data_IF_843503964642
#
_entry.id   IF_843503964642
#
_cell.length_a   1.000
_cell.length_b   1.000
_cell.length_c   1.000
_cell.angle_alpha   90.00
_cell.angle_beta   90.00
_cell.angle_gamma   90.00
#
_symmetry.space_group_name_H-M   'P 1'
#
loop_
_entity.id
_entity.type
_entity.pdbx_description
1 polymer ?
#
# COMPACT_ATOMS: atom_id res chain seq x y z
N UNK A 1 -0.26 -19.32 -10.74
CA UNK A 1 0.75 -20.69 -10.10
C UNK A 1 2.00 -20.04 -9.26
N UNK A 2 1.92 -19.65 -8.16
CA UNK A 2 3.38 -19.53 -7.25
C UNK A 2 3.71 -20.64 -7.20
N UNK A 3 5.72 -21.15 -7.58
CA UNK A 3 6.32 -21.97 -7.32
C UNK A 3 6.56 -22.47 -5.94
N UNK A 4 6.65 -23.44 -6.19
CA UNK A 4 7.00 -24.31 -4.96
C UNK A 4 7.59 -24.25 -3.34
N UNK A 5 8.65 -23.31 -4.15
CA UNK A 5 9.63 -22.61 -2.95
C UNK A 5 9.64 -21.44 -3.28
N UNK A 6 8.74 -20.59 -2.43
CA UNK A 6 8.34 -19.02 -2.23
C UNK A 6 9.25 -18.86 -0.88
N UNK A 7 10.21 -17.78 -0.53
CA UNK A 7 10.91 -18.07 0.26
C UNK A 7 10.32 -16.93 1.14
N UNK A 8 9.94 -17.34 2.43
CA UNK A 8 9.38 -16.36 3.39
C UNK A 8 10.11 -15.15 4.50
N UNK A 9 9.40 -14.21 4.68
CA UNK A 9 9.95 -13.13 5.79
C UNK A 9 10.01 -14.10 7.19
N UNK A 10 10.70 -14.13 7.71
CA UNK A 10 10.87 -14.46 9.32
C UNK A 10 10.44 -13.18 10.29
N UNK A 11 8.80 -13.16 9.98
CA UNK A 11 8.11 -11.98 10.61
C UNK A 11 8.44 -11.76 11.46
N UNK A 12 8.55 -12.56 12.59
CA UNK A 12 9.01 -12.74 14.59
C UNK A 12 10.29 -12.02 14.19
N UNK A 13 11.45 -12.05 13.30
CA UNK A 13 12.54 -11.57 13.82
C UNK A 13 12.51 -9.90 13.12
N UNK A 14 11.63 -9.72 12.41
CA UNK A 14 11.55 -8.59 11.56
C UNK A 14 10.95 -7.60 12.68
N UNK A 15 9.60 -8.11 13.02
CA UNK A 15 8.84 -7.08 14.21
C UNK A 15 10.08 -7.32 15.12
N UNK A 16 11.05 -7.94 15.85
CA UNK A 16 11.95 -7.71 17.18
C UNK A 16 12.89 -6.53 16.85
N UNK A 17 13.49 -6.63 15.54
CA UNK A 17 14.18 -5.55 14.82
C UNK A 17 13.94 -3.97 14.94
N UNK A 18 12.40 -4.20 14.35
CA UNK A 18 11.71 -3.00 13.89
C UNK A 18 11.09 -2.67 15.23
N UNK A 19 10.78 -3.05 16.07
CA UNK A 19 10.67 -2.78 17.42
C UNK A 19 11.67 -1.76 18.36
N UNK A 20 12.98 -1.90 17.85
CA UNK A 20 13.92 -1.59 18.67
C UNK A 20 14.48 -0.54 17.83
N UNK A 21 14.55 -0.75 16.37
CA UNK A 21 15.17 0.53 15.44
C UNK A 21 14.10 1.90 15.42
N UNK A 22 12.32 1.41 15.68
CA UNK A 22 11.52 2.44 14.85
C UNK A 22 10.07 2.04 16.29
N UNK A 23 10.52 2.63 16.79
CA UNK A 23 9.50 2.35 18.35
C UNK A 23 8.15 3.17 18.36
N UNK A 24 8.60 4.68 17.64
CA UNK A 24 8.16 5.64 17.60
C UNK A 24 6.73 4.95 16.74
N UNK A 25 7.04 4.58 15.69
CA UNK A 25 6.50 3.99 14.01
C UNK A 25 5.31 3.10 15.06
N UNK A 26 6.36 1.67 15.66
CA UNK A 26 5.74 0.24 16.24
C UNK A 26 4.64 0.99 16.93
N UNK A 27 4.51 1.99 17.85
CA UNK A 27 3.10 2.87 18.77
C UNK A 27 2.18 3.37 17.59
N UNK A 28 2.56 3.95 16.98
CA UNK A 28 1.38 4.05 16.07
C UNK A 28 0.80 2.92 15.19
N UNK A 29 0.72 1.61 15.09
CA UNK A 29 0.29 0.56 14.78
C UNK A 29 -0.43 -0.08 15.78
N UNK A 30 0.04 0.52 16.79
CA UNK A 30 -0.65 -0.17 18.48
C UNK A 30 -1.99 1.46 18.37
N UNK A 31 -1.94 2.26 17.97
CA UNK A 31 -2.95 3.56 18.26
C UNK A 31 -3.74 3.02 16.77
N UNK A 32 -3.28 2.60 15.62
CA UNK A 32 -4.32 1.90 14.80
C UNK A 32 -4.69 0.93 15.07
N UNK A 33 -4.50 -0.12 16.18
CA UNK A 33 -5.07 -1.02 16.44
C UNK A 33 -4.75 -2.13 15.44
N UNK A 34 -4.07 -2.11 14.56
CA UNK A 34 -3.00 -2.90 13.95
C UNK A 34 -1.56 -3.76 14.48
N UNK A 35 -1.41 -3.68 15.59
CA UNK A 35 -0.08 -3.69 15.65
C UNK A 35 -0.10 -5.30 15.85
N UNK A 36 1.22 -6.21 15.74
CA UNK A 36 1.42 -7.62 15.27
C UNK A 36 1.43 -8.38 16.63
N UNK A 37 0.23 -9.28 16.55
CA UNK A 37 0.50 -10.62 17.60
C UNK A 37 -0.50 -9.94 19.20
N UNK A 38 -0.74 -8.49 19.28
CA UNK A 38 -1.58 -7.78 19.85
C UNK A 38 -3.65 -8.22 19.63
N UNK A 39 -3.85 -9.02 20.32
CA UNK A 39 -5.59 -9.29 20.20
C UNK A 39 -6.16 -8.83 21.28
N UNK A 40 -6.44 -7.95 21.23
CA UNK A 40 -7.66 -6.80 21.82
C UNK A 40 -8.71 -7.07 21.94
N UNK A 41 -9.10 -7.52 23.25
CA UNK A 41 -10.68 -8.23 23.04
C UNK A 41 -11.51 -7.13 22.60
N UNK A 42 -12.56 -7.17 21.47
CA UNK A 42 -13.07 -6.35 21.10
C UNK A 42 -13.51 -5.08 20.99
N UNK A 43 -13.11 -4.39 19.61
CA UNK A 43 -13.09 -3.04 19.76
C UNK A 43 -14.56 -2.67 19.41
N UNK A 44 -14.94 -1.36 19.34
CA UNK A 44 -15.71 -0.88 19.29
C UNK A 44 -15.96 -0.22 17.99
N UNK A 45 -16.83 -0.89 16.70
CA UNK A 45 -16.32 -0.03 15.90
C UNK A 45 -17.19 1.15 15.52
N UNK A 46 -16.13 2.10 15.48
CA UNK A 46 -17.23 3.86 16.08
C UNK A 46 -18.22 3.90 14.92
N UNK A 47 -18.06 3.37 13.89
CA UNK A 47 -19.54 3.79 13.14
C UNK A 47 -20.98 3.26 13.56
N UNK A 48 -20.83 2.04 14.09
CA UNK A 48 -21.87 1.14 14.16
C UNK A 48 -22.31 0.78 15.93
N UNK A 49 -21.38 1.07 17.09
CA UNK A 49 -21.16 0.89 18.29
C UNK A 49 -21.42 -0.20 18.31
N UNK A 50 -20.90 -1.24 17.65
CA UNK A 50 -20.94 -2.25 17.60
C UNK A 50 -19.64 -2.80 18.29
N UNK A 51 -19.92 -4.25 19.09
CA UNK A 51 -17.92 -4.43 19.48
C UNK A 51 -17.73 -5.55 17.13
N UNK A 52 -16.56 -5.44 17.07
CA UNK A 52 -15.84 -6.08 16.47
C UNK A 52 -14.56 -7.39 17.15
N UNK A 53 -14.72 -8.27 16.41
CA UNK A 53 -13.91 -9.45 17.36
C UNK A 53 -12.68 -9.57 16.28
N UNK A 54 -12.73 -9.16 15.05
CA UNK A 54 -11.56 -9.33 13.78
C UNK A 54 -10.21 -9.40 14.32
N UNK A 55 -9.71 -9.98 13.65
CA UNK A 55 -7.95 -9.80 14.20
C UNK A 55 -7.28 -8.84 12.77
N UNK A 56 -6.46 -7.74 13.28
CA UNK A 56 -6.35 -7.18 12.68
C UNK A 56 -4.77 -6.82 13.07
N UNK A 57 -3.78 -7.63 13.25
CA UNK A 57 -2.53 -7.77 13.34
C UNK A 57 -1.91 -8.21 12.67
N UNK A 58 -2.52 -9.24 11.65
CA UNK A 58 -2.11 -9.21 10.03
C UNK A 58 -1.54 -8.25 9.30
N UNK A 59 -2.50 -6.83 9.73
CA UNK A 59 -1.76 -5.68 8.67
C UNK A 59 -0.74 -5.42 9.26
N UNK A 60 -0.46 -5.54 10.87
CA UNK A 60 0.42 -4.58 11.47
C UNK A 60 1.83 -5.76 11.04
N UNK A 61 1.57 -7.15 10.23
CA UNK A 61 2.50 -8.48 9.80
C UNK A 61 2.60 -7.83 8.22
N UNK A 62 1.92 -7.08 7.70
CA UNK A 62 2.05 -6.65 6.33
C UNK A 62 2.68 -5.57 6.13
N UNK A 63 2.52 -4.55 6.90
CA UNK A 63 3.15 -3.12 7.36
C UNK A 63 4.92 -3.59 7.20
N UNK A 64 5.06 -4.42 8.56
CA UNK A 64 6.72 -4.56 8.99
C UNK A 64 7.55 -5.53 7.14
N UNK A 65 6.05 -6.29 6.86
CA UNK A 65 6.72 -6.90 5.54
C UNK A 65 7.02 -5.83 4.48
N UNK A 66 6.78 -4.57 4.66
CA UNK A 66 6.87 -3.89 3.30
C UNK A 66 7.79 -3.11 4.08
N UNK A 67 8.02 -2.66 5.01
CA UNK A 67 8.96 -1.57 5.61
C UNK A 67 10.54 -2.66 5.69
N UNK A 68 10.68 -3.90 5.92
CA UNK A 68 11.61 -4.55 5.16
C UNK A 68 11.91 -4.89 3.82
N UNK A 69 11.07 -4.86 3.06
CA UNK A 69 11.26 -4.52 1.57
C UNK A 69 11.28 -2.95 1.29
N UNK A 70 10.86 -2.34 1.83
CA UNK A 70 11.61 -0.68 1.72
C UNK A 70 12.95 -0.59 1.88
N UNK A 71 13.47 -1.20 3.33
CA UNK A 71 14.73 -0.76 3.72
C UNK A 71 16.06 -1.45 2.68
N UNK A 72 15.36 -2.60 2.26
CA UNK A 72 16.30 -2.88 1.20
C UNK A 72 16.36 -2.44 -0.14
N UNK A 73 15.24 -1.80 -0.96
CA UNK A 73 15.07 -1.07 -1.86
C UNK A 73 15.95 0.28 -1.72
N UNK A 74 15.42 0.82 -0.19
CA UNK A 74 16.51 1.84 -0.19
C UNK A 74 18.08 2.08 0.00
N UNK A 75 18.31 0.72 0.34
CA UNK A 75 19.75 0.59 0.45
C UNK A 75 20.10 0.13 -0.80
N UNK A 76 19.48 -0.08 -2.15
CA UNK A 76 19.81 -0.61 -3.27
C UNK A 76 19.72 0.59 -3.91
N UNK A 77 19.35 1.96 -4.05
CA UNK A 77 18.52 2.75 -5.15
C UNK A 77 19.38 4.24 -4.38
N UNK A 78 19.24 4.52 -3.18
CA UNK A 78 19.67 5.53 -2.55
C UNK A 78 21.32 5.68 -2.34
N UNK A 79 22.11 7.07 -2.66
CA UNK A 79 23.15 7.33 -2.34
C UNK A 79 23.60 6.78 -0.98
N UNK A 80 25.01 6.48 -0.83
CA UNK A 80 25.45 6.03 0.84
C UNK A 80 25.42 7.28 1.59
N UNK A 81 25.25 8.48 1.17
CA UNK A 81 25.19 9.81 2.07
C UNK A 81 23.87 10.36 2.67
N UNK A 82 22.39 9.51 1.68
CA UNK A 82 20.77 9.58 1.98
C UNK A 82 20.92 8.74 2.87
N UNK A 83 20.30 8.84 3.83
CA UNK A 83 19.19 7.82 4.92
C UNK A 83 17.70 7.22 4.49
N UNK A 84 17.71 6.36 4.25
CA UNK A 84 16.75 5.91 3.71
C UNK A 84 15.57 5.40 5.05
N UNK A 85 15.68 6.02 6.71
CA UNK A 85 15.06 5.65 7.52
C UNK A 85 13.93 6.36 7.33
N UNK A 86 13.53 7.95 6.58
CA UNK A 86 12.21 7.97 6.41
C UNK A 86 11.24 7.36 5.53
N UNK A 87 12.22 6.45 4.36
CA UNK A 87 10.80 5.59 3.40
C UNK A 87 10.75 4.06 4.58
N UNK A 88 11.88 4.13 5.63
CA UNK A 88 11.23 2.65 6.22
C UNK A 88 10.10 2.88 6.81
N UNK A 89 10.34 4.22 7.72
CA UNK A 89 9.40 4.67 8.69
C UNK A 89 7.75 4.68 8.30
N UNK A 90 8.05 5.72 6.63
CA UNK A 90 6.87 5.79 6.22
C UNK A 90 5.95 4.62 5.67
N UNK A 91 7.17 3.73 5.15
CA UNK A 91 6.30 2.13 4.91
C UNK A 91 5.85 1.36 5.61
N UNK A 92 6.20 1.43 7.30
CA UNK A 92 6.21 0.67 8.28
C UNK A 92 4.39 1.35 9.03
N UNK A 93 3.83 2.62 8.60
CA UNK A 93 2.52 2.65 9.25
C UNK A 93 1.60 3.07 7.61
N UNK A 94 2.35 2.74 6.68
CA UNK A 94 1.25 3.11 5.67
C UNK A 94 -0.40 2.61 5.72
N UNK A 95 -0.36 1.72 6.21
CA UNK A 95 -2.05 0.82 6.53
C UNK A 95 -2.54 1.16 8.09
N UNK A 96 -1.50 2.03 8.97
CA UNK A 96 -1.68 2.02 10.18
C UNK A 96 -3.58 2.07 10.36
N UNK A 97 -4.20 3.08 9.73
CA UNK A 97 -5.64 3.00 9.89
C UNK A 97 -6.24 2.19 8.95
N UNK A 98 -5.72 1.26 8.55
CA UNK A 98 -6.59 -0.18 7.47
C UNK A 98 -8.15 -0.62 8.55
N UNK A 99 -7.80 -0.86 9.69
CA UNK A 99 -8.72 -0.65 10.66
C UNK A 99 -9.95 -0.42 10.66
N UNK A 100 -9.53 1.00 10.53
CA UNK A 100 -11.25 1.96 10.53
C UNK A 100 -11.83 1.98 9.19
N UNK A 101 -10.73 1.81 7.90
CA UNK A 101 -11.18 1.33 6.60
C UNK A 101 -12.66 0.25 6.48
N UNK A 102 -11.78 -0.97 7.14
CA UNK A 102 -12.55 -1.92 7.50
C UNK A 102 -13.77 -1.63 8.05
N UNK A 103 -13.74 -1.08 8.93
CA UNK A 103 -14.82 -1.12 10.26
C UNK A 103 -15.93 -0.13 9.54
N UNK A 104 -15.50 0.61 9.16
CA UNK A 104 -16.69 2.01 7.58
C UNK A 104 -16.75 0.91 6.74
N UNK A 105 -16.38 -0.06 6.02
CA UNK A 105 -16.58 -0.52 5.10
C UNK A 105 -17.74 -1.49 5.19
N UNK A 106 -17.81 -1.75 6.94
CA UNK A 106 -18.85 -2.83 7.51
C UNK A 106 -19.99 -2.31 7.48
N UNK A 107 -19.65 -0.83 8.14
CA UNK A 107 -20.95 0.46 8.76
C UNK A 107 -21.48 0.73 7.07
N UNK A 108 -21.26 0.80 6.48
CA UNK A 108 -21.94 0.93 5.09
C UNK A 108 -22.71 -0.29 4.49
N UNK A 109 -21.85 -1.78 4.60
CA UNK A 109 -22.91 -2.58 4.29
C UNK A 109 -24.09 -2.60 4.88
N UNK A 110 -24.07 -2.26 6.17
CA UNK A 110 -25.32 -2.35 7.19
C UNK A 110 -26.20 -1.41 6.71
N UNK A 111 -26.02 -0.26 6.05
CA UNK A 111 -26.86 0.70 5.79
C UNK A 111 -26.54 1.78 6.61
N UNK A 112 -26.00 2.11 7.68
CA UNK A 112 -25.37 2.58 9.06
C UNK A 112 -24.67 4.39 8.73
N UNK A 113 -24.20 4.05 7.33
CA UNK A 113 -23.24 5.26 6.76
C UNK A 113 -23.66 5.00 4.93
N UNK A 114 -23.31 6.01 4.42
CA UNK A 114 -23.84 6.27 3.21
C UNK A 114 -22.65 6.08 2.27
N UNK A 115 -21.23 6.37 2.82
CA UNK A 115 -20.10 6.62 2.16
C UNK A 115 -19.19 5.86 2.79
N UNK A 116 -18.50 4.75 2.08
CA UNK A 116 -17.49 3.64 2.68
C UNK A 116 -16.31 4.12 1.64
N UNK A 117 -16.28 4.92 0.91
CA UNK A 117 -15.11 5.39 -0.07
C UNK A 117 -14.68 6.88 0.02
N UNK A 118 -15.13 7.76 0.57
CA UNK A 118 -14.61 8.93 0.65
C UNK A 118 -13.18 9.61 0.78
N UNK A 119 -12.91 10.07 0.08
CA UNK A 119 -11.14 10.78 0.30
C UNK A 119 -10.97 10.89 1.26
N UNK A 120 -11.95 11.70 2.08
CA UNK A 120 -11.84 11.98 3.03
C UNK A 120 -11.80 11.10 4.37
N UNK A 121 -11.19 10.00 4.07
CA UNK A 121 -11.21 8.58 5.14
C UNK A 121 -10.81 9.32 6.64
N UNK A 122 -9.59 10.25 6.12
CA UNK A 122 -8.78 9.96 7.61
C UNK A 122 -9.50 11.71 8.13
N UNK A 123 -10.52 12.42 7.72
CA UNK A 123 -11.19 13.68 7.58
C UNK A 123 -12.12 12.82 9.01
N UNK A 124 -12.80 11.61 8.35
CA UNK A 124 -13.37 10.65 10.09
C UNK A 124 -13.07 10.25 10.84
N UNK A 125 -11.86 9.91 10.75
CA UNK A 125 -11.45 9.36 11.79
C UNK A 125 -10.59 10.32 13.12
N UNK A 126 -10.03 11.28 12.41
CA UNK A 126 -9.10 12.59 13.34
C UNK A 126 -10.20 12.75 14.51
N UNK A 127 -11.48 12.93 14.39
CA UNK A 127 -11.83 13.41 15.76
C UNK A 127 -11.83 12.27 16.76
N UNK A 128 -12.17 10.86 15.98
CA UNK A 128 -12.30 10.00 16.84
C UNK A 128 -10.75 9.93 18.19
N UNK A 129 -9.30 9.90 16.73
CA UNK A 129 -8.23 10.06 17.58
C UNK A 129 -8.07 11.13 18.27
N UNK A 130 -8.56 12.24 18.24
CA UNK A 130 -8.70 13.12 19.05
C UNK A 130 -8.88 12.83 20.37
N UNK A 131 -10.16 12.45 20.49
CA UNK A 131 -10.81 12.17 21.38
C UNK A 131 -9.96 11.14 22.14
N UNK A 132 -9.54 10.14 21.60
CA UNK A 132 -8.45 9.38 22.64
C UNK A 132 -7.46 10.08 23.15
N UNK A 133 -6.92 11.01 22.89
CA UNK A 133 -5.35 11.93 23.15
C UNK A 133 -4.59 11.32 22.23
N UNK A 134 -4.78 10.98 21.08
CA UNK A 134 -3.65 10.93 19.99
C UNK A 134 -3.25 12.45 19.68
N UNK A 135 -1.93 12.78 19.78
CA UNK A 135 -1.20 13.91 19.00
C UNK A 135 -1.49 14.57 17.82
N UNK A 136 -1.68 15.56 17.57
CA UNK A 136 -2.49 15.71 16.21
C UNK A 136 -1.08 15.88 15.11
N UNK A 137 -0.21 15.69 15.62
CA UNK A 137 0.80 15.43 14.13
C UNK A 137 1.05 13.93 14.16
N UNK A 138 1.01 12.92 14.90
CA UNK A 138 0.98 11.57 14.74
C UNK A 138 -0.53 11.36 13.92
N UNK A 139 -1.45 12.19 13.95
CA UNK A 139 -2.98 11.95 12.95
C UNK A 139 -2.27 12.25 11.49
N UNK A 140 -2.03 13.62 11.32
CA UNK A 140 -1.23 14.09 10.25
C UNK A 140 -0.38 12.92 9.56
N UNK A 141 0.86 12.14 10.66
CA UNK A 141 1.48 11.35 9.99
C UNK A 141 0.95 10.31 9.56
N UNK A 142 -0.03 9.87 10.56
CA UNK A 142 -0.57 8.63 9.99
C UNK A 142 -1.51 8.77 8.51
N UNK A 143 -2.58 9.85 8.68
CA UNK A 143 -2.78 10.56 6.94
C UNK A 143 -2.19 10.38 5.90
N UNK A 144 -0.51 11.03 5.75
CA UNK A 144 0.34 11.16 5.02
C UNK A 144 0.62 9.50 4.67
N UNK A 145 0.83 8.84 5.35
CA UNK A 145 1.40 7.43 4.80
C UNK A 145 0.35 6.86 4.50
N UNK A 146 -1.10 6.60 4.79
CA UNK A 146 -1.76 5.68 4.28
C UNK A 146 -2.45 6.49 2.70
N UNK A 147 -2.30 7.73 2.12
CA UNK A 147 -2.01 8.35 0.81
C UNK A 147 -0.60 7.66 0.46
N UNK A 148 0.24 7.52 0.46
CA UNK A 148 1.37 7.18 -0.23
C UNK A 148 1.09 5.53 -1.58
N UNK A 149 0.55 4.67 -0.45
CA UNK A 149 0.05 3.54 -1.15
C UNK A 149 -1.05 3.42 -1.88
N UNK A 150 -1.28 2.17 -2.61
CA UNK A 150 -2.37 1.84 -3.61
C UNK A 150 -3.29 2.86 -4.44
N UNK A 151 -4.09 2.41 -4.78
CA UNK A 151 -5.03 2.88 -5.76
C UNK A 151 -4.94 4.86 -5.49
N UNK A 152 -4.88 5.51 -4.35
CA UNK A 152 -5.04 6.50 -3.98
C UNK A 152 -3.45 7.34 -4.47
N UNK A 153 -2.66 7.22 -4.87
CA UNK A 153 -1.55 7.87 -5.18
C UNK A 153 -1.14 7.43 -6.52
N UNK A 154 -1.86 6.49 -7.15
CA UNK A 154 -1.08 6.61 -8.76
C UNK A 154 -1.34 7.57 -9.39
N UNK A 155 -2.40 8.49 -9.18
CA UNK A 155 -1.92 9.80 -9.77
C UNK A 155 -0.80 10.62 -9.62
N UNK A 156 -0.15 10.31 -8.59
CA UNK A 156 1.38 11.12 -8.23
C UNK A 156 2.09 10.54 -9.10
N UNK A 157 1.87 9.45 -9.40
CA UNK A 157 2.81 8.97 -10.34
C UNK A 157 2.75 8.88 -11.79
N UNK A 158 1.76 9.18 -12.56
CA UNK A 158 1.61 9.28 -13.90
C UNK A 158 1.54 11.09 -14.09
N UNK A 159 2.40 11.19 -15.23
CA UNK A 159 1.85 12.59 -16.27
C UNK A 159 2.01 12.25 -17.52
N UNK A 160 1.27 13.09 -18.54
CA UNK A 160 1.62 12.96 -20.05
C UNK A 160 2.69 13.09 -20.38
N UNK A 161 3.07 12.75 -21.47
CA UNK A 161 4.45 13.77 -22.09
C UNK A 161 3.93 13.40 -24.01
N UNK A 162 3.85 13.68 -24.62
CA UNK A 162 3.44 14.22 -26.02
C UNK A 162 2.73 13.03 -26.10
N UNK A 163 1.81 12.78 -25.15
CA UNK A 163 0.27 12.30 -25.63
C UNK A 163 0.12 10.89 -24.78
N UNK A 164 1.47 10.79 -24.40
CA UNK A 164 1.68 8.90 -24.07
C UNK A 164 1.62 9.15 -22.18
N UNK A 165 1.28 8.50 -21.84
CA UNK A 165 1.68 8.28 -20.19
C UNK A 165 3.06 7.95 -19.96
N UNK A 166 3.33 8.47 -19.15
CA UNK A 166 4.88 8.38 -18.51
C UNK A 166 5.66 9.08 -16.87
N UNK A 167 6.02 7.90 -16.39
CA UNK A 167 6.16 8.01 -14.95
C UNK A 167 6.95 9.32 -14.75
N UNK A 168 6.51 9.88 -13.26
CA UNK A 168 7.36 10.91 -12.92
C UNK A 168 8.64 10.22 -12.03
N UNK A 169 9.45 10.88 -12.23
CA UNK A 169 10.57 10.38 -11.40
C UNK A 169 11.18 11.79 -10.74
N UNK A 170 11.09 13.03 -11.05
CA UNK A 170 11.65 14.11 -10.80
C UNK A 170 11.23 14.36 -9.01
N UNK A 171 12.24 13.82 -8.27
CA UNK A 171 11.98 14.19 -6.83
C UNK A 171 11.06 13.09 -5.79
N UNK A 172 11.00 12.11 -6.53
CA UNK A 172 9.94 11.31 -5.89
C UNK A 172 10.34 9.87 -5.32
N UNK A 173 11.77 9.49 -5.63
CA UNK A 173 11.98 8.13 -5.24
C UNK A 173 11.95 7.35 -3.83
N UNK A 174 11.80 8.52 -2.86
CA UNK A 174 11.41 8.04 -1.36
C UNK A 174 9.67 7.08 -1.76
N UNK A 175 8.89 8.05 -2.22
CA UNK A 175 7.29 7.45 -2.41
C UNK A 175 7.24 6.42 -3.30
N UNK A 176 8.10 5.90 -4.76
CA UNK A 176 8.06 5.35 -5.00
C UNK A 176 9.00 3.79 -4.78
N UNK A 177 9.76 4.11 -3.94
CA UNK A 177 10.47 2.93 -2.70
C UNK A 177 9.09 2.26 -2.23
N UNK A 178 8.01 3.37 -1.47
CA UNK A 178 7.51 2.96 -0.67
C UNK A 178 6.23 1.97 -1.50
N UNK A 179 6.14 2.99 -2.53
CA UNK A 179 4.61 2.16 -3.30
C UNK A 179 4.61 0.95 -3.87
N UNK A 180 6.13 0.63 -4.42
CA UNK A 180 6.33 -0.63 -4.93
C UNK A 180 6.54 -1.58 -4.16
N UNK A 181 7.31 -0.93 -2.40
CA UNK A 181 7.59 -2.08 -1.14
C UNK A 181 6.19 -2.96 -1.11
N UNK A 182 4.65 -2.21 -0.92
CA UNK A 182 3.35 -1.94 -0.96
C UNK A 182 3.04 -3.33 -1.77
N UNK A 183 2.90 -3.04 -3.26
CA UNK A 183 2.90 -3.50 -4.31
C UNK A 183 3.91 -4.95 -4.06
N UNK A 184 5.32 -5.23 -3.71
CA UNK A 184 5.24 -5.71 -4.18
C UNK A 184 5.23 -7.22 -2.74
N UNK A 185 4.49 -6.62 -1.75
CA UNK A 185 4.39 -7.64 -0.66
C UNK A 185 2.90 -8.23 -0.58
N UNK A 186 2.82 -9.39 -0.59
CA UNK A 186 1.85 -10.27 -0.41
C UNK A 186 1.79 -10.92 0.99
N UNK A 187 1.00 -10.76 1.65
CA UNK A 187 0.18 -11.15 3.43
C UNK A 187 -1.19 -11.88 2.95
N UNK A 188 -1.21 -12.95 3.00
CA UNK A 188 -2.39 -13.96 2.74
C UNK A 188 -3.80 -13.58 3.97
N UNK A 189 -4.92 -13.38 3.92
CA UNK A 189 -5.87 -13.43 5.19
C UNK A 189 -6.04 -14.69 5.11
N UNK A 190 -5.43 -15.13 6.78
CA UNK A 190 -5.82 -16.74 7.14
C UNK A 190 -7.00 -16.43 8.10
N UNK A 191 -7.41 -17.76 8.55
CA UNK A 191 -8.20 -17.47 10.42
C UNK A 191 -7.62 -17.44 11.00
N UNK A 192 -8.25 -16.80 12.32
CA UNK A 192 -7.55 -16.87 13.49
C UNK A 192 -6.61 -17.76 14.21
N UNK A 193 -5.76 -17.73 14.20
CA UNK A 193 -4.72 -19.12 14.84
C UNK A 193 -4.14 -19.98 13.40
N UNK A 194 -4.05 -19.78 12.50
CA UNK A 194 -3.54 -20.14 11.28
C UNK A 194 -1.69 -19.10 10.97
N UNK A 195 -1.15 -19.64 10.84
CA UNK A 195 0.27 -19.22 10.26
C UNK A 195 0.11 -18.64 8.85
N UNK A 196 0.22 -16.72 9.13
CA UNK A 196 0.32 -15.80 8.04
C UNK A 196 2.13 -15.91 7.57
N UNK A 197 2.06 -16.45 5.99
CA UNK A 197 3.13 -16.40 5.08
C UNK A 197 3.08 -15.74 4.50
N UNK A 198 3.82 -14.50 4.86
CA UNK A 198 4.24 -13.12 3.35
C UNK A 198 5.19 -13.83 2.47
N UNK A 199 5.32 -13.06 1.46
CA UNK A 199 5.88 -12.90 0.46
C UNK A 199 5.71 -11.84 -0.36
N UNK A 200 7.49 -11.97 -1.15
CA UNK A 200 7.60 -10.98 -2.34
C UNK A 200 6.93 -11.62 -3.66
N UNK A 201 6.41 -11.06 -4.22
CA UNK A 201 5.81 -11.48 -5.30
C UNK A 201 5.63 -9.83 -6.04
N UNK A 202 5.78 -10.25 -7.64
CA UNK A 202 5.25 -8.96 -8.76
C UNK A 202 4.04 -8.23 -8.33
N UNK A 203 3.17 -7.08 -9.14
CA UNK A 203 2.25 -6.99 -8.43
C UNK A 203 0.82 -7.43 -9.30
N UNK A 204 1.02 -8.38 -10.27
CA UNK A 204 -0.04 -8.93 -11.56
C UNK A 204 -0.30 -10.02 -10.21
N UNK A 205 1.24 -11.23 -9.73
CA UNK A 205 1.02 -12.33 -9.12
C UNK A 205 0.40 -11.50 -7.43
N UNK A 206 0.57 -10.38 -6.76
CA UNK A 206 -0.28 -10.33 -5.83
C UNK A 206 -1.64 -10.19 -5.96
N UNK A 207 -1.81 -9.27 -6.92
CA UNK A 207 -3.48 -9.53 -7.82
C UNK A 207 -4.17 -10.74 -8.02
N UNK A 208 -3.20 -11.98 -8.36
CA UNK A 208 -4.19 -13.24 -8.48
C UNK A 208 -4.50 -13.78 -6.95
N UNK A 209 -2.99 -13.84 -6.49
CA UNK A 209 -3.06 -14.25 -5.32
C UNK A 209 -4.27 -13.85 -3.99
N UNK A 210 -4.32 -12.53 -4.49
CA UNK A 210 -5.09 -11.73 -3.42
C UNK A 210 -6.48 -11.87 -3.74
N UNK A 211 -6.60 -12.49 -5.20
CA UNK A 211 -8.11 -12.57 -5.89
C UNK A 211 -8.74 -11.09 -5.44
N UNK A 212 -7.92 -10.40 -6.48
CA UNK A 212 -8.19 -8.75 -6.07
C UNK A 212 -9.89 -8.14 -6.74
N UNK A 213 -9.92 -8.93 -8.26
CA UNK A 213 -11.45 -8.94 -8.70
C UNK A 213 -12.56 -8.85 -7.92
N UNK A 214 -12.48 -9.86 -7.05
CA UNK A 214 -13.62 -10.44 -5.89
C UNK A 214 -13.46 -8.97 -4.71
N UNK A 215 -12.24 -9.02 -4.55
CA UNK A 215 -11.86 -7.87 -2.86
C UNK A 215 -12.38 -6.75 -3.42
N UNK A 216 -12.00 -6.46 -4.35
CA UNK A 216 -12.11 -4.96 -4.46
C UNK A 216 -12.74 -4.34 -6.22
N UNK A 217 -13.82 -4.52 -6.13
CA UNK A 217 -14.62 -4.80 -7.35
C UNK A 217 -14.25 -3.12 -8.17
N UNK A 218 -14.26 -2.49 -7.15
CA UNK A 218 -14.53 -1.22 -7.69
C UNK A 218 -12.57 -0.76 -8.63
N UNK A 219 -11.60 -1.14 -7.77
CA UNK A 219 -10.80 -0.90 -9.22
C UNK A 219 -10.71 -1.67 -10.28
N UNK A 220 -11.56 -1.90 -11.18
CA UNK A 220 -12.01 -2.65 -12.10
C UNK A 220 -12.39 -2.09 -13.32
N UNK A 221 -13.56 -0.98 -11.98
CA UNK A 221 -14.41 0.02 -13.29
C UNK A 221 -14.12 1.41 -12.43
N UNK A 222 -13.56 1.93 -11.47
CA UNK A 222 -13.23 3.30 -11.29
C UNK A 222 -11.82 3.48 -11.75
N UNK A 223 -11.18 4.28 -12.22
CA UNK A 223 -9.86 4.84 -12.18
C UNK A 223 -9.78 6.21 -12.44
N UNK A 224 -8.57 6.45 -13.94
CA UNK A 224 -8.74 7.75 -14.09
C UNK A 224 -8.29 7.95 -15.46
N UNK A 225 -8.15 9.47 -16.44
CA UNK A 225 -7.32 9.54 -17.46
C UNK A 225 -7.05 10.90 -17.87
N UNK A 226 -6.87 11.35 -18.87
CA UNK A 226 -6.12 12.52 -18.88
C UNK A 226 -6.92 13.45 -19.92
N UNK A 227 -7.81 14.88 -19.87
CA UNK A 227 -8.19 15.77 -20.57
C UNK A 227 -7.03 16.56 -21.83
N UNK A 228 -8.23 16.95 -22.32
CA UNK A 228 -7.05 17.26 -23.66
C UNK A 228 -5.74 18.25 -23.26
N UNK A 229 -6.09 18.87 -22.27
CA UNK A 229 -5.16 19.99 -21.37
C UNK A 229 -3.96 19.24 -21.04
N UNK A 230 -4.26 17.55 -20.41
CA UNK A 230 -2.93 16.83 -20.15
C UNK A 230 -3.66 16.98 -18.71
N UNK A 231 -4.68 17.21 -18.08
CA UNK A 231 -4.72 17.02 -16.60
C UNK A 231 -5.46 15.93 -16.23
N UNK A 232 -5.21 15.46 -15.28
CA UNK A 232 -5.64 13.57 -14.60
C UNK A 232 -6.93 14.49 -13.88
N UNK A 233 -7.87 13.12 -14.80
CA UNK A 233 -9.54 13.18 -14.22
C UNK A 233 -9.67 11.68 -13.77
N UNK A 234 -10.48 12.05 -12.19
CA UNK A 234 -10.90 10.59 -12.06
C UNK A 234 -12.14 10.43 -12.57
N UNK A 235 -12.48 8.81 -12.74
CA UNK A 235 -13.52 7.90 -13.24
C UNK A 235 -14.05 7.35 -12.78
N UNK A 236 -15.07 7.69 -12.55
CA UNK A 236 -16.08 6.56 -11.46
C UNK A 236 -17.12 5.35 -12.27
N UNK A 237 -16.63 5.48 -13.52
CA UNK A 237 -17.02 4.32 -14.68
C UNK A 237 -16.15 4.14 -15.86
N UNK A 238 -15.19 3.75 -15.91
CA UNK A 238 -14.25 3.73 -17.56
C UNK A 238 -14.91 3.31 -18.64
N UNK A 239 -15.86 2.02 -18.10
CA UNK A 239 -16.51 1.42 -19.30
C UNK A 239 -17.46 2.49 -19.85
N UNK A 240 -17.81 3.30 -19.28
CA UNK A 240 -18.79 4.60 -19.80
C UNK A 240 -17.33 5.47 -20.79
N UNK A 241 -18.03 5.88 -22.36
CA UNK A 241 -16.67 6.21 -22.83
C UNK A 241 -17.46 8.08 -23.22
N UNK A 242 -15.68 8.28 -23.30
CA UNK A 242 -15.68 9.56 -22.57
C UNK A 242 -14.94 10.35 -23.78
N UNK A 243 -15.54 10.86 -24.79
CA UNK A 243 -14.43 11.68 -25.79
C UNK A 243 -13.68 12.93 -25.20
N UNK A 244 -13.89 12.90 -24.02
CA UNK A 244 -13.25 14.60 -24.18
C UNK A 244 -11.97 13.97 -23.17
N UNK A 245 -11.78 12.53 -22.72
CA UNK A 245 -10.55 11.62 -22.39
C UNK A 245 -9.56 11.11 -23.07
N UNK A 246 -8.41 10.92 -22.86
CA UNK A 246 -7.61 9.89 -23.55
C UNK A 246 -6.64 9.42 -22.21
N UNK A 247 -6.07 8.17 -22.60
CA UNK A 247 -5.69 6.97 -21.57
C UNK A 247 -6.07 6.92 -20.51
N UNK A 248 -7.99 6.63 -20.95
CA UNK A 248 -7.89 5.88 -19.75
C UNK A 248 -8.19 4.81 -19.53
N UNK A 249 -7.41 4.22 -17.86
CA UNK A 249 -7.24 3.12 -17.57
C UNK A 249 -7.93 3.24 -15.87
N UNK A 250 -8.55 1.72 -15.49
CA UNK A 250 -9.17 1.29 -14.48
C UNK A 250 -7.66 1.30 -13.53
N UNK A 251 -7.88 1.78 -11.96
CA UNK A 251 -7.23 1.72 -11.31
C UNK A 251 -6.23 -0.03 -11.10
N UNK A 252 -6.62 -0.82 -11.56
CA UNK A 252 -6.15 -2.51 -11.69
C UNK A 252 -5.17 -2.26 -12.83
N UNK A 253 -5.38 -1.51 -14.25
CA UNK A 253 -4.61 -1.46 -14.97
C UNK A 253 -3.39 -0.25 -14.56
N UNK A 254 -3.78 0.71 -13.86
CA UNK A 254 -3.32 1.43 -13.72
C UNK A 254 -1.98 1.11 -12.50
N UNK A 255 -2.19 0.56 -11.13
CA UNK A 255 -1.30 -0.36 -10.66
C UNK A 255 -0.06 -1.34 -11.20
N UNK A 256 -1.06 -2.06 -12.47
CA UNK A 256 0.53 -2.95 -13.10
C UNK A 256 1.26 -1.87 -13.65
N UNK A 257 0.78 -1.10 -14.59
CA UNK A 257 1.69 0.01 -15.20
C UNK A 257 2.70 0.98 -14.34
N UNK A 258 1.91 1.09 -13.25
CA UNK A 258 2.61 1.99 -12.44
C UNK A 258 4.13 0.99 -11.35
N UNK A 259 3.65 -0.22 -10.84
CA UNK A 259 4.18 -1.13 -10.35
C UNK A 259 5.47 -1.84 -11.37
N UNK A 260 5.37 -2.03 -12.72
CA UNK A 260 5.78 -1.74 -13.64
C UNK A 260 7.02 -0.88 -14.08
N UNK A 261 6.38 0.06 -14.74
CA UNK A 261 7.46 1.46 -14.74
C UNK A 261 8.41 1.96 -13.58
N UNK A 262 8.10 1.68 -12.55
CA UNK A 262 8.49 1.69 -10.96
C UNK A 262 9.71 1.25 -11.35
N UNK A 263 9.32 -0.19 -11.35
CA UNK A 263 10.39 -1.96 -11.85
C UNK A 263 11.65 -0.93 -12.56
N UNK A 264 11.09 -0.71 -13.85
CA UNK A 264 11.90 -0.59 -14.75
C UNK A 264 12.90 0.43 -14.46
N UNK A 265 12.28 1.96 -14.20
CA UNK A 265 13.58 3.06 -14.05
C UNK A 265 14.51 2.65 -12.68
N UNK A 266 13.92 1.89 -10.99
CA UNK A 266 14.76 0.86 -10.54
C UNK A 266 15.60 0.03 -11.40
N UNK A 267 15.12 -0.74 -11.71
CA UNK A 267 15.99 -2.13 -12.04
C UNK A 267 17.16 -1.97 -13.07
N UNK A 268 17.09 -0.37 -14.00
CA UNK A 268 17.87 0.20 -15.15
C UNK A 268 19.24 0.71 -14.09
N UNK A 269 19.26 1.10 -13.11
CA UNK A 269 20.17 1.34 -12.20
C UNK A 269 21.60 0.65 -11.95
N UNK A 270 20.49 -0.79 -11.77
CA UNK A 270 21.28 -2.08 -11.59
C UNK A 270 22.07 -2.48 -12.73
N UNK A 271 21.72 -2.63 -13.51
CA UNK A 271 21.57 -3.06 -14.84
C UNK A 271 21.51 -2.72 -16.39
N UNK A 272 21.48 -1.29 -17.14
CA UNK A 272 21.37 -0.85 -17.64
C UNK A 272 20.41 -1.81 -18.98
N UNK A 273 20.89 -2.74 -19.33
CA UNK A 273 20.59 -4.15 -20.15
C UNK A 273 19.33 -4.91 -19.79
N UNK A 274 18.69 -4.72 -18.82
CA UNK A 274 17.96 -4.89 -18.32
C UNK A 274 16.24 -5.04 -19.30
N UNK A 275 16.17 -6.00 -19.36
CA UNK A 275 14.56 -6.33 -20.48
C UNK A 275 13.56 -5.54 -19.77
N UNK A 276 12.59 -4.62 -20.01
CA UNK A 276 11.31 -4.09 -19.42
C UNK A 276 9.99 -5.19 -18.70
N UNK A 277 10.62 -6.38 -19.51
CA UNK A 277 9.56 -7.51 -19.38
C UNK A 277 10.29 -8.30 -17.53
N UNK A 278 11.39 -8.13 -17.82
CA UNK A 278 12.25 -8.88 -16.15
C UNK A 278 12.41 -7.73 -15.12
N UNK A 279 12.16 -6.78 -15.44
CA UNK A 279 12.25 -5.94 -14.08
C UNK A 279 12.08 -5.34 -13.14
N UNK A 280 10.44 -6.10 -13.36
CA UNK A 280 9.41 -6.70 -11.68
C UNK A 280 10.30 -7.64 -11.02
N UNK A 281 10.25 -8.80 -12.31
CA UNK A 281 11.10 -10.25 -11.17
C UNK A 281 12.49 -10.12 -10.71
N UNK A 282 13.60 -9.01 -11.55
CA UNK A 282 14.73 -8.55 -10.94
C UNK A 282 14.27 -8.21 -9.08
N UNK A 283 13.37 -7.05 -9.48
CA UNK A 283 13.10 -7.01 -7.71
C UNK A 283 13.07 -7.73 -6.75
N UNK A 284 11.84 -8.69 -7.24
CA UNK A 284 11.66 -9.52 -6.53
C UNK A 284 12.38 -10.56 -6.17
N UNK A 285 13.07 -11.15 -6.93
CA UNK A 285 14.44 -12.05 -6.82
C UNK A 285 15.52 -10.96 -5.91
N UNK A 286 15.83 -9.73 -6.26
CA UNK A 286 16.34 -9.21 -5.43
C UNK A 286 16.36 -8.73 -3.77
N UNK A 287 15.13 -9.06 -3.61
CA UNK A 287 14.21 -8.85 -1.91
C UNK A 287 14.47 -10.18 -1.47
N UNK A 288 13.73 -11.44 -2.56
CA UNK A 288 13.87 -12.44 -1.71
C UNK A 288 15.10 -13.11 -1.81
N UNK A 289 16.10 -12.57 -2.37
CA UNK A 289 17.38 -13.59 -1.79
C UNK A 289 18.45 -12.82 -0.64
N UNK A 290 17.57 -11.80 0.22
CA UNK A 290 17.78 -11.56 1.64
C UNK A 290 17.21 -12.24 2.28
N UNK A 291 16.27 -12.90 2.43
CA UNK A 291 15.40 -13.96 3.22
C UNK A 291 16.12 -15.11 3.80
#
# INVERSE_FOLDING_TARGET
MVTEQSTHIDIQTAIEDFEKRYPDEMGVLRIGGVYPGEVEEGFVNPYTGEPDHEYFGNIGEHCVAVAYCADILANAFLDPEDSGEDIVRSALVHDATKRFEVMRRKAARKGTIIDAYSQGAYDTIRPLLEEQGVPADTIEYMARAGSETGHNSLPGFVRLHDGEPVLITEGNLADRIVHLADDMTYTPIVPAGEEVQTTYVTMPERMEAANFPERYPFLYSEGFGFDKDGNLVLVKDTTTENSDLVQVGTYAQWLIWVAREISIDLARRISHDISEDEAEQCLVDMVNATL
#
